data_IF_896338070953
#
_entry.id   IF_896338070953
#
_cell.length_a   1.000
_cell.length_b   1.000
_cell.length_c   1.000
_cell.angle_alpha   90.00
_cell.angle_beta   90.00
_cell.angle_gamma   90.00
#
_symmetry.space_group_name_H-M   'P 1'
#
loop_
_entity.id
_entity.type
_entity.pdbx_description
1 polymer ?
#
# COMPACT_ATOMS: atom_id res chain seq x y z
N UNK A 1 -4.37 -26.81 -0.65
CA UNK A 1 -5.44 -25.71 -1.12
C UNK A 1 -4.33 -24.68 -1.55
N UNK A 2 -4.34 -24.36 -2.99
CA UNK A 2 -3.77 -23.98 -4.07
C UNK A 2 -5.12 -22.85 -3.71
N UNK A 3 -5.26 -21.63 -3.21
CA UNK A 3 -6.08 -20.70 -3.48
C UNK A 3 -5.63 -19.80 -4.91
N UNK A 4 -6.19 -19.82 -5.93
CA UNK A 4 -5.82 -19.47 -7.03
C UNK A 4 -5.41 -17.76 -7.24
N UNK A 5 -4.27 -17.92 -7.14
CA UNK A 5 -2.99 -16.69 -7.47
C UNK A 5 -3.65 -15.60 -8.10
N UNK A 6 -3.91 -15.89 -9.48
CA UNK A 6 -4.86 -15.32 -10.39
C UNK A 6 -6.08 -14.63 -9.80
N UNK A 7 -7.18 -15.69 -8.82
CA UNK A 7 -8.26 -14.23 -8.13
C UNK A 7 -8.18 -13.65 -7.14
N UNK A 8 -6.79 -13.86 -6.51
CA UNK A 8 -6.28 -13.21 -5.35
C UNK A 8 -5.65 -11.48 -6.26
N UNK A 9 -4.83 -11.99 -6.73
CA UNK A 9 -4.37 -11.15 -7.47
C UNK A 9 -5.38 -10.15 -8.68
N UNK A 10 -5.97 -10.69 -9.39
CA UNK A 10 -7.32 -10.49 -9.47
C UNK A 10 -8.24 -9.19 -8.88
N UNK A 11 -8.77 -9.41 -7.79
CA UNK A 11 -9.47 -8.84 -6.85
C UNK A 11 -8.84 -7.78 -6.40
N UNK A 12 -7.25 -8.36 -6.14
CA UNK A 12 -6.36 -6.97 -5.11
C UNK A 12 -6.47 -6.04 -6.32
N UNK A 13 -6.10 -6.35 -7.59
CA UNK A 13 -5.83 -5.21 -8.57
C UNK A 13 -7.00 -4.41 -9.08
N UNK A 14 -8.39 -5.31 -8.67
CA UNK A 14 -9.88 -4.57 -8.51
C UNK A 14 -9.53 -3.17 -7.39
N UNK A 15 -9.38 -3.73 -6.08
CA UNK A 15 -10.07 -3.29 -4.81
C UNK A 15 -8.55 -1.81 -5.57
N UNK A 16 -7.21 -2.31 -5.65
CA UNK A 16 -6.57 -0.96 -5.85
C UNK A 16 -6.93 -0.24 -7.24
N UNK A 17 -7.67 -0.67 -8.55
CA UNK A 17 -7.89 0.49 -9.27
C UNK A 17 -9.14 1.70 -8.60
N UNK A 18 -10.07 0.39 -7.23
CA UNK A 18 -10.90 1.43 -6.81
C UNK A 18 -10.71 2.48 -6.02
N UNK A 19 -9.37 2.32 -5.04
CA UNK A 19 -8.92 3.03 -4.41
C UNK A 19 -7.84 4.53 -5.16
N UNK A 20 -7.51 4.00 -6.17
CA UNK A 20 -7.29 5.47 -7.20
C UNK A 20 -7.93 6.02 -7.82
N UNK A 21 -9.34 5.42 -7.86
CA UNK A 21 -10.16 6.02 -8.35
C UNK A 21 -11.08 7.23 -6.93
N UNK A 22 -10.99 6.48 -6.17
CA UNK A 22 -11.24 7.53 -5.04
C UNK A 22 -10.38 8.45 -4.26
N UNK A 23 -9.22 8.40 -4.79
CA UNK A 23 -8.21 9.29 -4.62
C UNK A 23 -8.11 10.45 -5.27
N UNK A 24 -8.19 9.61 -7.03
CA UNK A 24 -8.10 10.69 -8.01
C UNK A 24 -9.71 11.56 -7.73
N UNK A 25 -11.02 10.99 -7.31
CA UNK A 25 -12.10 11.99 -7.13
C UNK A 25 -11.57 12.81 -5.81
N UNK A 26 -10.88 12.32 -4.88
CA UNK A 26 -10.51 13.28 -3.49
C UNK A 26 -9.42 14.42 -4.35
N UNK A 27 -8.79 14.23 -4.96
CA UNK A 27 -7.82 15.25 -5.68
C UNK A 27 -8.84 16.21 -6.29
N UNK A 28 -10.08 16.25 -6.85
CA UNK A 28 -10.83 16.53 -7.78
C UNK A 28 -11.68 17.76 -6.57
N UNK A 29 -12.12 17.14 -5.41
CA UNK A 29 -12.76 17.68 -4.53
C UNK A 29 -12.30 18.60 -3.40
N UNK A 30 -11.06 18.56 -3.20
CA UNK A 30 -10.29 19.20 -2.41
C UNK A 30 -8.22 20.15 -2.99
N UNK A 31 -8.77 21.29 -3.54
CA UNK A 31 -7.84 21.81 -3.96
C UNK A 31 -6.26 21.82 -3.54
N UNK A 32 -6.28 22.05 -2.14
CA UNK A 32 -5.22 21.81 -1.62
C UNK A 32 -4.25 20.84 -2.13
N UNK A 33 -4.98 19.47 -2.43
CA UNK A 33 -4.18 18.85 -3.38
C UNK A 33 -3.50 18.95 -4.72
N UNK A 34 -4.06 19.73 -5.08
CA UNK A 34 -4.11 20.20 -6.56
C UNK A 34 -2.45 19.58 -7.64
N UNK A 35 -1.46 20.42 -6.77
CA UNK A 35 0.09 20.49 -7.30
C UNK A 35 0.27 19.16 -7.13
N UNK A 36 -0.05 17.72 -7.59
CA UNK A 36 0.73 17.12 -7.91
C UNK A 36 0.32 16.34 -9.37
N UNK A 37 0.91 16.54 -10.48
CA UNK A 37 0.65 15.81 -11.85
C UNK A 37 0.49 14.37 -11.93
N UNK A 38 -0.88 14.14 -12.57
CA UNK A 38 -1.24 12.96 -12.60
C UNK A 38 0.04 11.83 -12.81
N UNK A 39 0.85 11.78 -13.52
CA UNK A 39 1.40 11.13 -14.21
C UNK A 39 2.40 10.42 -12.82
N UNK A 40 2.79 11.41 -11.64
CA UNK A 40 3.44 10.88 -10.66
C UNK A 40 2.61 10.07 -9.37
N UNK A 41 0.90 10.67 -9.24
CA UNK A 41 0.01 9.77 -8.56
C UNK A 41 -0.05 8.44 -9.58
N UNK A 42 0.11 8.48 -10.39
CA UNK A 42 0.58 7.00 -11.24
C UNK A 42 1.38 5.98 -11.16
N UNK A 43 2.34 6.70 -11.13
CA UNK A 43 3.83 6.03 -10.69
C UNK A 43 3.68 5.50 -9.40
N UNK A 44 3.18 6.59 -8.19
CA UNK A 44 2.81 5.99 -7.14
C UNK A 44 2.21 5.17 -6.25
N UNK A 45 0.87 4.95 -7.36
CA UNK A 45 0.05 4.25 -6.94
C UNK A 45 0.28 2.59 -7.86
N UNK A 46 1.21 2.51 -9.35
CA UNK A 46 2.09 1.89 -9.31
C UNK A 46 3.17 0.91 -8.36
N UNK A 47 3.82 1.77 -7.63
CA UNK A 47 5.20 1.61 -6.77
C UNK A 47 4.37 0.78 -5.41
N UNK A 48 3.00 1.27 -4.93
CA UNK A 48 2.05 0.81 -3.66
C UNK A 48 1.54 -0.26 -4.36
N UNK A 49 1.20 -0.78 -5.44
CA UNK A 49 0.61 -1.77 -6.20
C UNK A 49 1.70 -2.88 -5.95
N UNK A 50 3.14 -2.74 -6.31
CA UNK A 50 4.12 -3.78 -6.69
C UNK A 50 4.14 -4.21 -5.24
N UNK A 51 4.35 -3.01 -4.46
CA UNK A 51 4.82 -3.88 -2.85
C UNK A 51 4.02 -3.96 -1.96
N UNK A 52 2.71 -3.76 -2.37
CA UNK A 52 1.69 -4.19 -1.26
C UNK A 52 1.50 -6.17 -1.59
N UNK A 53 1.10 -6.13 -3.01
CA UNK A 53 1.07 -7.24 -3.68
C UNK A 53 2.37 -8.12 -2.73
N UNK A 54 3.72 -7.95 -2.90
CA UNK A 54 4.68 -8.43 -2.37
C UNK A 54 4.64 -8.65 -0.77
N UNK A 55 4.27 -7.65 -0.56
CA UNK A 55 3.76 -7.33 1.26
C UNK A 55 2.53 -8.83 1.28
N UNK A 56 1.69 -9.09 1.01
CA UNK A 56 0.50 -9.57 0.89
C UNK A 56 0.94 -11.34 0.89
N UNK A 57 1.66 -11.41 -0.20
CA UNK A 57 1.71 -12.72 -1.05
C UNK A 57 2.89 -13.27 0.26
N UNK A 58 3.99 -12.38 0.96
CA UNK A 58 4.40 -12.94 2.34
C UNK A 58 3.82 -13.10 3.31
N UNK A 59 2.87 -11.98 4.15
CA UNK A 59 2.18 -12.34 5.27
C UNK A 59 0.84 -13.36 4.46
N UNK A 60 0.97 -13.72 3.62
CA UNK A 60 0.04 -15.21 3.50
C UNK A 60 0.81 -16.32 3.63
N UNK A 61 1.57 -16.57 3.15
CA UNK A 61 2.90 -17.51 3.43
C UNK A 61 3.36 -17.60 4.99
N UNK A 62 3.63 -16.16 5.68
CA UNK A 62 3.85 -16.53 6.92
C UNK A 62 2.44 -17.30 7.74
N UNK A 63 1.32 -16.13 7.73
CA UNK A 63 0.41 -16.74 8.43
C UNK A 63 -0.15 -18.49 8.45
N UNK A 64 0.41 -19.16 6.92
CA UNK A 64 0.02 -20.14 6.78
C UNK A 64 1.32 -21.24 7.61
N UNK A 65 2.62 -20.83 7.47
CA UNK A 65 3.63 -21.49 7.76
C UNK A 65 3.88 -21.40 9.17
N UNK A 66 4.15 -19.82 9.85
CA UNK A 66 4.42 -19.43 11.14
C UNK A 66 3.15 -18.88 11.80
N UNK A 67 2.00 -19.36 12.01
CA UNK A 67 0.90 -18.38 12.69
C UNK A 67 1.42 -17.94 14.01
N UNK A 68 1.58 -18.34 14.73
CA UNK A 68 2.13 -17.86 16.26
C UNK A 68 3.50 -16.71 16.12
N UNK A 69 4.04 -16.76 15.17
CA UNK A 69 4.53 -15.50 14.81
C UNK A 69 4.43 -14.34 13.56
N UNK A 70 2.85 -14.74 13.69
CA UNK A 70 2.13 -13.86 12.01
C UNK A 70 2.55 -12.46 12.72
N UNK A 71 2.17 -11.73 13.93
CA UNK A 71 2.26 -10.60 14.55
C UNK A 71 3.40 -9.80 14.50
N UNK A 72 4.29 -10.51 14.76
CA UNK A 72 5.65 -9.98 14.85
C UNK A 72 6.34 -9.55 13.02
N UNK A 73 6.05 -11.24 12.54
CA UNK A 73 6.92 -10.93 11.43
C UNK A 73 6.16 -9.81 10.44
N UNK A 74 4.49 -9.96 10.28
CA UNK A 74 4.03 -9.11 9.50
C UNK A 74 4.38 -7.39 10.16
N UNK A 75 4.93 -6.80 11.53
CA UNK A 75 5.54 -5.41 12.23
C UNK A 75 6.83 -5.89 11.36
N UNK A 76 7.68 -6.87 11.24
CA UNK A 76 9.15 -6.76 10.93
C UNK A 76 8.86 -6.35 9.22
N UNK A 77 8.08 -7.07 8.49
CA UNK A 77 7.50 -6.76 6.66
C UNK A 77 7.19 -5.59 7.19
N UNK A 78 6.37 -4.73 7.69
CA UNK A 78 6.08 -3.43 7.79
C UNK A 78 6.92 -2.65 7.77
N UNK A 79 8.08 -2.95 8.63
CA UNK A 79 9.08 -1.66 9.06
C UNK A 79 9.97 -2.01 7.32
N UNK A 80 10.28 -3.31 7.19
CA UNK A 80 10.85 -3.41 5.60
C UNK A 80 10.45 -2.44 4.19
N UNK A 81 8.84 -2.40 4.46
CA UNK A 81 8.01 -1.99 3.52
C UNK A 81 7.83 -0.35 3.70
N UNK A 82 7.86 0.26 4.32
CA UNK A 82 8.04 1.42 5.75
C UNK A 82 9.57 1.91 4.37
N UNK A 83 10.52 1.35 5.00
CA UNK A 83 11.62 1.54 4.62
C UNK A 83 11.88 2.08 2.86
N UNK A 84 11.43 0.58 2.38
CA UNK A 84 11.10 0.78 0.71
C UNK A 84 10.48 2.01 0.09
N UNK A 85 9.22 2.29 0.82
CA UNK A 85 8.57 3.52 0.61
C UNK A 85 9.02 5.10 0.83
N UNK A 86 9.99 5.01 1.86
CA UNK A 86 10.70 6.32 2.48
C UNK A 86 11.68 6.05 0.64
N UNK A 87 12.27 5.08 0.92
CA UNK A 87 13.56 5.50 -0.19
C UNK A 87 12.93 5.86 -1.15
N UNK A 88 11.89 4.91 -2.05
CA UNK A 88 11.27 5.87 -3.19
C UNK A 88 10.63 7.22 -3.16
N UNK A 89 10.53 7.45 -2.27
CA UNK A 89 10.08 8.68 -2.01
C UNK A 89 11.54 10.14 -2.05
N UNK A 90 12.01 9.56 -1.47
CA UNK A 90 13.29 10.39 -1.55
C UNK A 90 13.75 10.99 -2.73
N UNK A 91 14.14 10.68 -3.95
CA UNK A 91 14.14 11.40 -5.40
C UNK A 91 13.38 11.84 -5.28
N UNK A 92 11.91 12.49 -5.18
CA UNK A 92 10.87 13.15 -5.01
C UNK A 92 10.70 14.17 -4.33
N UNK A 93 11.48 14.41 -3.25
CA UNK A 93 11.56 15.21 -2.17
C UNK A 93 12.40 16.00 -2.25
N UNK A 94 13.94 15.35 -2.37
CA UNK A 94 15.06 15.85 -2.49
C UNK A 94 15.43 16.19 -4.06
N UNK A 95 16.25 17.27 -4.60
CA UNK A 95 15.96 18.09 -4.59
C UNK A 95 14.52 19.15 -4.05
N UNK A 96 14.44 19.64 -3.07
CA UNK A 96 12.83 20.23 -2.24
C UNK A 96 12.90 20.88 -3.67
N UNK A 97 11.41 20.62 -3.89
CA UNK A 97 10.70 21.48 -5.35
C UNK A 97 9.36 22.18 -5.15
N UNK A 98 8.91 22.96 -6.12
CA UNK A 98 7.29 23.23 -6.19
C UNK A 98 6.95 21.90 -6.03
N UNK A 99 5.92 21.58 -5.35
CA UNK A 99 4.92 20.15 -5.51
C UNK A 99 5.73 19.35 -4.54
N UNK A 100 7.18 18.78 -3.54
CA UNK A 100 7.34 17.93 -3.01
C UNK A 100 6.52 17.68 -1.88
N UNK A 101 5.74 18.41 -1.16
CA UNK A 101 5.27 18.42 -0.10
C UNK A 101 3.64 17.82 -0.17
N UNK A 102 2.99 18.15 -1.06
CA UNK A 102 1.64 17.98 -1.77
C UNK A 102 1.65 16.35 -1.84
N UNK A 103 2.99 15.81 -3.26
CA UNK A 103 3.22 14.93 -3.53
C UNK A 103 3.92 14.11 -1.95
N UNK A 104 4.31 14.01 -1.05
CA UNK A 104 4.87 13.10 0.18
C UNK A 104 3.59 13.03 0.80
N UNK A 105 2.60 14.14 0.99
CA UNK A 105 1.34 13.42 1.41
C UNK A 105 0.10 12.79 0.39
N UNK A 106 0.12 12.83 -0.82
CA UNK A 106 -0.67 12.25 -1.73
C UNK A 106 -0.16 10.63 -1.37
N UNK A 107 1.25 10.39 -1.49
CA UNK A 107 1.75 9.09 -1.20
C UNK A 107 1.54 8.80 0.36
N UNK A 108 1.67 9.73 1.32
CA UNK A 108 1.27 9.16 2.81
C UNK A 108 -0.04 8.88 2.70
N UNK A 109 -0.41 9.69 2.18
CA UNK A 109 -2.47 9.30 2.42
C UNK A 109 -2.96 7.83 2.07
N UNK A 110 -2.39 7.65 0.60
CA UNK A 110 -2.43 6.37 -0.14
C UNK A 110 -1.78 5.05 0.53
N UNK A 111 -0.50 5.08 1.17
CA UNK A 111 0.23 4.60 2.05
C UNK A 111 -0.71 4.32 3.15
N UNK A 112 -0.95 4.62 4.12
CA UNK A 112 -1.49 4.63 5.44
C UNK A 112 -2.86 4.13 5.21
N UNK A 113 -3.79 4.35 4.33
CA UNK A 113 -4.54 3.47 4.01
C UNK A 113 -4.84 2.03 3.37
N UNK A 114 -3.69 1.74 2.52
CA UNK A 114 -3.59 0.77 2.25
C UNK A 114 -2.90 0.11 3.85
N UNK A 115 -2.06 0.66 4.31
CA UNK A 115 -1.64 -0.02 6.05
C UNK A 115 -2.75 -0.40 6.57
N UNK A 116 -3.76 0.52 6.99
CA UNK A 116 -4.69 0.18 7.55
C UNK A 116 -5.70 -1.05 6.93
N UNK A 117 -5.83 -1.18 6.02
CA UNK A 117 -6.92 -2.01 5.53
C UNK A 117 -5.73 -3.52 5.44
N UNK A 118 -4.11 -3.41 5.23
CA UNK A 118 -3.73 -4.97 5.86
C UNK A 118 -3.75 -5.47 7.43
N UNK A 119 -3.78 -4.17 8.02
CA UNK A 119 -4.02 -4.51 9.86
C UNK A 119 -5.28 -5.50 9.53
N UNK A 120 -6.42 -4.70 8.99
CA UNK A 120 -7.64 -5.36 9.23
C UNK A 120 -7.68 -6.60 8.70
N UNK A 121 -7.04 -6.94 7.41
CA UNK A 121 -7.18 -8.54 6.84
C UNK A 121 -6.09 -9.13 7.68
N UNK A 122 -5.25 -9.23 8.59
CA UNK A 122 -4.36 -9.82 9.54
C UNK A 122 -5.01 -9.94 10.71
N UNK A 123 -5.91 -9.22 10.65
CA UNK A 123 -6.77 -9.35 12.46
C UNK A 123 -8.07 -10.23 12.05
N UNK A 124 -8.59 -10.24 10.94
CA UNK A 124 -9.22 -11.33 10.87
C UNK A 124 -9.02 -12.65 10.18
N UNK A 125 -7.12 -12.41 9.44
CA UNK A 125 -7.30 -14.33 9.43
C UNK A 125 -6.47 -14.43 10.89
N UNK A 126 -6.16 -13.91 11.50
CA UNK A 126 -5.20 -14.18 12.78
C UNK A 126 -6.85 -14.99 13.91
N UNK A 127 -7.86 -14.37 13.76
CA UNK A 127 -8.88 -14.30 14.83
C UNK A 127 -9.81 -16.03 14.07
N UNK A 128 -9.74 -16.04 12.75
CA UNK A 128 -10.21 -17.15 12.61
C UNK A 128 -9.27 -18.42 12.03
N UNK A 129 -8.30 -18.40 12.69
CA UNK A 129 -6.98 -19.33 12.53
C UNK A 129 -7.19 -20.05 14.39
N UNK A 130 -7.54 -19.56 15.21
CA UNK A 130 -7.88 -19.77 16.44
C UNK A 130 -9.45 -20.45 16.50
#
# INVERSE_FOLDING_TARGET
>A
MILDIRKFLFSFLIFFLLVLLIHVALLWAFPGFINCPINQVLIIYFFLFCLNTAHFMGLRWIIKKWPKFAGLLFTALSLVKMLFSILFLLPFIFPNHEGAMPLALNFMAAYLFLLGFEVIFLAKNMINNH
#
